data_IF_348193821171
#
_entry.id   IF_348193821171
#
_cell.length_a   1.000
_cell.length_b   1.000
_cell.length_c   1.000
_cell.angle_alpha   90.00
_cell.angle_beta   90.00
_cell.angle_gamma   90.00
#
_symmetry.space_group_name_H-M   'P 1'
#
loop_
_entity.id
_entity.type
_entity.pdbx_description
1 polymer ?
#
# COMPACT_ATOMS: atom_id res chain seq x y z
N UNK A 1 -21.39 -10.10 5.61
CA UNK A 1 -22.00 -10.53 7.00
C UNK A 1 -23.54 -10.03 7.57
N UNK A 2 -24.80 -10.70 7.30
CA UNK A 2 -25.73 -10.08 8.22
C UNK A 2 -26.67 -11.71 8.60
N UNK A 3 -26.27 -11.76 9.78
CA UNK A 3 -26.63 -13.08 10.67
C UNK A 3 -26.97 -12.19 11.60
N UNK A 4 -28.49 -11.62 11.76
CA UNK A 4 -29.29 -11.25 13.03
C UNK A 4 -29.51 -12.59 13.79
N UNK A 5 -28.09 -12.57 14.30
CA UNK A 5 -28.51 -13.95 15.83
C UNK A 5 -29.95 -13.76 16.20
N UNK A 6 -30.66 -14.19 15.90
CA UNK A 6 -32.05 -14.27 16.85
C UNK A 6 -31.97 -14.53 18.41
N UNK A 7 -32.24 -13.39 19.33
CA UNK A 7 -31.91 -13.45 20.33
C UNK A 7 -32.90 -14.22 21.45
N UNK A 8 -33.56 -14.94 20.52
CA UNK A 8 -34.81 -16.38 21.23
C UNK A 8 -33.83 -17.60 20.73
N UNK A 9 -33.36 -17.78 20.28
CA UNK A 9 -32.46 -18.71 19.86
C UNK A 9 -31.27 -18.91 20.56
N UNK A 10 -30.46 -17.50 21.02
CA UNK A 10 -29.69 -17.53 21.91
C UNK A 10 -29.83 -17.78 23.02
N UNK A 11 -31.11 -17.63 23.68
CA UNK A 11 -31.42 -17.65 24.67
C UNK A 11 -31.37 -19.55 24.89
N UNK A 12 -32.28 -19.83 24.01
CA UNK A 12 -32.24 -21.07 23.50
C UNK A 12 -31.53 -22.42 23.91
N UNK A 13 -30.06 -21.24 23.64
CA UNK A 13 -29.08 -22.39 23.18
C UNK A 13 -29.19 -23.67 22.30
N UNK A 14 -29.62 -22.97 21.42
CA UNK A 14 -30.80 -24.24 20.39
C UNK A 14 -29.40 -24.72 19.55
N UNK A 15 -29.45 -26.24 19.25
CA UNK A 15 -28.13 -26.61 17.64
C UNK A 15 -28.11 -25.88 16.60
N UNK A 16 -29.44 -24.98 16.24
CA UNK A 16 -29.21 -24.10 15.36
C UNK A 16 -28.41 -22.95 15.75
N UNK A 17 -29.26 -22.18 17.00
CA UNK A 17 -27.99 -21.01 17.20
C UNK A 17 -26.61 -21.34 17.04
N UNK A 18 -25.98 -22.73 17.29
CA UNK A 18 -24.70 -22.97 17.74
C UNK A 18 -24.09 -22.72 16.26
N UNK A 19 -25.08 -23.67 15.20
CA UNK A 19 -24.52 -24.09 13.47
C UNK A 19 -24.22 -22.22 13.20
N UNK A 20 -25.09 -21.38 13.54
CA UNK A 20 -25.30 -19.86 12.96
C UNK A 20 -23.80 -19.62 13.29
N UNK A 21 -23.46 -19.78 14.67
CA UNK A 21 -22.36 -19.17 15.25
C UNK A 21 -21.56 -19.51 14.51
N UNK A 22 -20.88 -20.80 14.68
CA UNK A 22 -19.69 -21.63 13.92
C UNK A 22 -19.35 -20.84 12.45
N UNK A 23 -20.70 -21.09 11.93
CA UNK A 23 -20.41 -20.40 10.27
C UNK A 23 -20.05 -18.85 10.73
N UNK A 24 -20.49 -18.11 11.49
CA UNK A 24 -20.04 -16.76 11.47
C UNK A 24 -18.51 -16.99 12.05
N UNK A 25 -18.51 -17.49 13.09
CA UNK A 25 -16.59 -17.43 13.51
C UNK A 25 -16.09 -17.69 12.71
N UNK A 26 -16.09 -18.38 11.53
CA UNK A 26 -15.62 -18.83 10.21
C UNK A 26 -15.43 -18.04 9.43
N UNK A 27 -16.09 -17.38 9.08
CA UNK A 27 -16.96 -16.26 8.23
C UNK A 27 -15.34 -14.98 8.93
N UNK A 28 -15.74 -15.16 10.04
CA UNK A 28 -14.56 -13.75 10.61
C UNK A 28 -13.29 -14.31 10.60
N UNK A 29 -13.38 -15.50 10.99
CA UNK A 29 -11.53 -15.70 10.45
C UNK A 29 -11.56 -15.77 9.39
N UNK A 30 -11.42 -16.05 8.52
CA UNK A 30 -11.38 -15.95 7.00
C UNK A 30 -11.36 -14.59 6.78
N UNK A 31 -12.45 -14.01 7.00
CA UNK A 31 -11.72 -12.12 6.95
C UNK A 31 -10.78 -11.00 7.81
N UNK A 32 -10.08 -11.87 8.78
CA UNK A 32 -9.05 -11.70 9.25
C UNK A 32 -8.00 -12.10 8.40
N UNK A 33 -7.36 -13.05 7.96
CA UNK A 33 -6.80 -13.93 7.32
C UNK A 33 -6.28 -13.00 5.53
N UNK A 34 -7.32 -13.14 5.49
CA UNK A 34 -7.48 -11.66 4.23
C UNK A 34 -7.19 -10.37 4.18
N UNK A 35 -7.28 -9.78 5.78
CA UNK A 35 -7.17 -8.41 6.03
C UNK A 35 -5.76 -8.48 6.20
N UNK A 36 -5.19 -9.38 6.74
CA UNK A 36 -3.59 -9.38 7.49
C UNK A 36 -2.78 -9.78 6.12
N UNK A 37 -3.58 -10.74 5.20
CA UNK A 37 -2.57 -11.03 3.84
C UNK A 37 -2.66 -9.71 2.84
N UNK A 38 -3.99 -8.84 3.19
CA UNK A 38 -3.67 -7.51 2.28
C UNK A 38 -2.85 -6.69 3.18
N UNK A 39 -2.71 -6.18 3.95
CA UNK A 39 -1.72 -5.54 4.73
C UNK A 39 -0.33 -5.93 4.47
N UNK A 40 -0.24 -7.33 4.49
CA UNK A 40 1.26 -7.71 4.06
C UNK A 40 1.79 -7.29 2.56
N UNK A 41 0.49 -7.45 1.38
CA UNK A 41 0.89 -6.91 0.10
C UNK A 41 0.98 -5.48 0.00
N UNK A 42 0.32 -4.74 0.68
CA UNK A 42 0.55 -3.08 0.59
C UNK A 42 2.06 -2.72 1.30
N UNK A 43 2.37 -3.73 2.55
CA UNK A 43 3.54 -3.47 2.72
C UNK A 43 4.73 -4.21 1.98
N UNK A 44 4.85 -4.76 1.20
CA UNK A 44 5.72 -5.16 0.16
C UNK A 44 5.95 -4.79 -1.26
N UNK A 45 4.92 -3.86 -1.39
CA UNK A 45 4.11 -2.76 -2.82
C UNK A 45 5.25 -1.38 -2.31
N UNK A 46 5.08 -1.14 -1.02
CA UNK A 46 5.56 0.17 -0.57
C UNK A 46 7.31 -0.15 -0.66
N UNK A 47 7.68 -1.15 0.12
CA UNK A 47 9.24 -1.19 0.22
C UNK A 47 9.97 -1.11 -1.00
N UNK A 48 9.20 -2.40 -2.10
CA UNK A 48 9.41 -2.21 -3.37
C UNK A 48 9.61 -1.23 -4.05
N UNK A 49 8.42 -0.35 -4.34
CA UNK A 49 8.55 1.03 -5.17
C UNK A 49 9.06 1.99 -4.04
N UNK A 50 9.61 1.81 -2.98
CA UNK A 50 11.20 2.66 -2.04
C UNK A 50 12.18 2.20 -2.96
N UNK A 51 12.24 1.13 -3.43
CA UNK A 51 13.68 0.61 -3.70
C UNK A 51 13.72 1.11 -5.24
N UNK A 52 12.55 1.04 -5.69
CA UNK A 52 12.38 1.62 -7.45
C UNK A 52 13.06 3.12 -7.47
N UNK A 53 12.00 3.75 -6.90
CA UNK A 53 12.89 5.65 -6.49
C UNK A 53 13.72 5.93 -6.04
N UNK A 54 14.94 4.42 -5.34
CA UNK A 54 16.03 5.16 -4.79
C UNK A 54 16.77 4.83 -6.56
N UNK A 55 16.86 3.36 -6.65
CA UNK A 55 17.09 3.53 -8.41
C UNK A 55 17.25 4.53 -9.38
N UNK A 56 15.86 4.92 -9.31
CA UNK A 56 15.69 6.26 -9.87
C UNK A 56 16.43 7.71 -9.92
N UNK A 57 16.50 7.68 -8.60
CA UNK A 57 17.29 8.79 -7.79
C UNK A 57 18.73 8.72 -8.53
N UNK A 58 19.18 7.72 -8.35
CA UNK A 58 20.52 7.39 -8.77
C UNK A 58 20.56 7.55 -10.45
N UNK A 59 19.90 6.68 -10.85
CA UNK A 59 20.13 7.39 -12.46
C UNK A 59 19.71 8.51 -12.77
N UNK A 60 18.99 9.35 -11.98
CA UNK A 60 18.60 10.98 -12.50
C UNK A 60 19.52 11.69 -12.16
N UNK A 61 20.67 11.10 -11.14
CA UNK A 61 22.02 12.00 -10.63
C UNK A 61 22.83 11.77 -11.57
N UNK A 62 22.94 10.76 -12.14
CA UNK A 62 24.02 10.27 -13.78
C UNK A 62 23.84 11.42 -14.60
N UNK A 63 21.84 11.43 -15.37
CA UNK A 63 21.85 12.73 -16.20
C UNK A 63 21.94 13.90 -15.38
N UNK A 64 22.21 14.05 -14.52
CA UNK A 64 22.20 15.50 -14.00
C UNK A 64 23.63 15.65 -14.00
N UNK A 65 24.87 14.46 -13.99
CA UNK A 65 26.24 14.19 -14.11
C UNK A 65 26.56 14.83 -15.83
N UNK A 66 25.71 13.93 -16.70
CA UNK A 66 26.00 14.40 -18.22
C UNK A 66 25.69 15.75 -18.56
N UNK A 67 24.06 16.24 -18.23
CA UNK A 67 23.88 17.55 -17.95
C UNK A 67 24.94 18.39 -18.21
N UNK A 68 25.56 18.23 -16.59
CA UNK A 68 26.94 19.22 -16.41
C UNK A 68 27.72 18.67 -17.19
N UNK A 69 28.57 17.72 -18.00
CA UNK A 69 29.72 17.44 -18.72
C UNK A 69 29.23 18.37 -20.09
N UNK A 70 28.32 18.20 -20.22
CA UNK A 70 27.73 19.03 -21.89
C UNK A 70 27.60 20.00 -21.35
N UNK A 71 28.01 20.92 -20.58
CA UNK A 71 27.37 22.40 -20.17
C UNK A 71 28.19 23.17 -21.93
N UNK A 72 28.45 22.84 -22.47
CA UNK A 72 29.10 23.32 -23.84
C UNK A 72 28.37 23.50 -24.74
N UNK A 73 26.79 22.49 -24.94
CA UNK A 73 26.20 22.35 -25.71
C UNK A 73 24.35 22.29 -24.85
N UNK A 74 24.17 23.92 -25.19
CA UNK A 74 23.17 24.09 -24.41
C UNK A 74 21.48 23.22 -24.79
N UNK A 75 21.30 23.02 -25.93
CA UNK A 75 20.61 21.97 -26.32
C UNK A 75 20.52 20.73 -25.39
N UNK A 76 21.43 19.82 -25.44
CA UNK A 76 21.90 18.91 -24.58
C UNK A 76 21.87 19.34 -23.34
N UNK A 77 22.67 19.95 -22.28
CA UNK A 77 22.20 20.29 -20.78
C UNK A 77 21.24 20.56 -20.95
N UNK A 78 19.80 21.84 -21.52
CA UNK A 78 18.26 22.32 -21.15
C UNK A 78 17.79 20.46 -21.45
N UNK A 79 17.94 19.49 -22.28
CA UNK A 79 17.06 18.27 -22.35
C UNK A 79 17.27 17.53 -21.26
N UNK A 80 18.36 17.32 -21.00
CA UNK A 80 19.06 16.43 -20.22
C UNK A 80 18.30 17.28 -18.86
N UNK A 81 18.33 18.20 -18.24
CA UNK A 81 18.14 18.68 -17.36
C UNK A 81 16.72 18.71 -17.17
N UNK A 82 16.05 19.08 -17.95
CA UNK A 82 14.53 18.79 -18.16
C UNK A 82 14.17 17.34 -17.54
N UNK A 83 14.42 16.48 -18.25
CA UNK A 83 14.12 15.06 -18.49
C UNK A 83 14.78 14.44 -16.58
N UNK A 84 15.80 15.06 -16.52
CA UNK A 84 16.44 14.94 -14.57
C UNK A 84 15.01 15.70 -13.99
N UNK A 85 14.31 16.55 -14.69
CA UNK A 85 13.57 17.59 -13.65
C UNK A 85 12.62 16.54 -13.53
N UNK A 86 11.46 15.81 -14.57
CA UNK A 86 10.29 15.28 -14.46
C UNK A 86 10.89 13.82 -13.85
N UNK A 87 12.03 13.09 -13.79
CA UNK A 87 12.10 12.31 -12.72
C UNK A 87 11.95 12.36 -11.34
N UNK A 88 12.50 13.55 -11.16
CA UNK A 88 12.28 14.33 -9.74
C UNK A 88 11.04 14.12 -9.01
N UNK A 89 9.88 14.52 -10.03
CA UNK A 89 8.53 14.98 -9.88
C UNK A 89 8.32 13.41 -9.82
N UNK A 90 8.30 12.48 -10.56
CA UNK A 90 7.48 10.87 -10.73
C UNK A 90 8.05 10.95 -9.68
N UNK A 91 9.48 11.02 -8.88
CA UNK A 91 9.81 9.98 -7.32
C UNK A 91 8.87 10.74 -6.62
N UNK A 92 8.87 12.27 -6.31
CA UNK A 92 7.77 12.60 -5.32
C UNK A 92 6.63 12.22 -5.38
N UNK A 93 6.27 12.26 -6.38
CA UNK A 93 4.12 11.72 -6.65
C UNK A 93 4.58 10.23 -5.99
N UNK A 94 5.35 9.61 -6.60
CA UNK A 94 5.31 8.01 -6.11
C UNK A 94 5.62 7.93 -4.30
N UNK A 95 6.05 9.06 -3.79
CA UNK A 95 6.41 8.99 -2.36
C UNK A 95 5.48 9.53 -1.49
N UNK A 96 4.53 10.66 -2.17
CA UNK A 96 3.08 11.05 -1.74
C UNK A 96 2.13 9.76 -1.84
N UNK A 97 2.14 8.83 -2.54
CA UNK A 97 1.45 7.50 -2.61
C UNK A 97 1.62 6.92 -1.56
N UNK A 98 3.06 6.59 -1.53
CA UNK A 98 3.13 5.28 -0.53
C UNK A 98 3.05 5.79 0.73
N UNK A 99 3.13 7.04 1.07
CA UNK A 99 2.49 7.57 2.51
C UNK A 99 1.10 7.81 2.84
N UNK A 100 0.37 7.72 1.57
CA UNK A 100 -0.94 8.07 1.64
C UNK A 100 -1.16 6.15 1.66
N UNK A 101 -0.94 5.28 1.25
CA UNK A 101 -1.15 3.75 1.08
C UNK A 101 -0.90 3.03 2.33
N UNK A 102 0.56 3.82 3.20
CA UNK A 102 1.09 3.16 4.40
C UNK A 102 -0.44 3.57 5.23
N UNK A 103 -1.00 5.26 5.56
CA UNK A 103 -1.90 5.32 6.38
C UNK A 103 -3.49 4.70 6.10
N UNK A 104 -3.70 4.57 5.01
CA UNK A 104 -4.82 4.51 5.00
C UNK A 104 -5.11 2.89 4.65
N UNK A 105 -4.27 2.17 4.31
CA UNK A 105 -4.46 1.01 4.17
C UNK A 105 -3.62 -0.01 5.21
N UNK A 106 -2.22 0.20 5.28
CA UNK A 106 -1.73 -0.60 6.77
C UNK A 106 -2.23 0.03 8.12
N UNK A 107 -2.36 1.35 7.99
CA UNK A 107 -2.74 1.90 9.80
C UNK A 107 -4.08 1.35 9.85
N UNK A 108 -5.04 2.12 9.02
CA UNK A 108 -6.31 1.46 9.38
C UNK A 108 -6.78 0.09 9.41
N UNK A 109 -6.58 -0.71 8.28
CA UNK A 109 -6.51 -2.30 8.18
C UNK A 109 -5.87 -2.88 9.85
N UNK A 110 -4.45 -2.17 10.07
CA UNK A 110 -4.13 -3.31 11.05
C UNK A 110 -4.69 -2.66 12.79
N UNK A 111 -5.20 -1.31 12.41
CA UNK A 111 -6.27 -1.24 13.54
C UNK A 111 -7.45 -1.89 13.46
N UNK A 112 -7.98 -1.87 12.49
CA UNK A 112 -9.54 -2.47 12.48
C UNK A 112 -8.62 -4.22 12.79
N UNK A 113 -7.66 -5.33 12.87
CA UNK A 113 -7.64 -6.17 12.92
C UNK A 113 -7.47 -5.95 14.44
N UNK A 114 -6.85 -5.58 15.11
CA UNK A 114 -5.92 -5.68 16.67
C UNK A 114 -7.21 -5.03 17.51
N UNK A 115 -7.56 -3.89 17.14
CA UNK A 115 -8.99 -3.51 18.07
C UNK A 115 -10.54 -3.96 17.80
#
# INVERSE_FOLDING_TARGET
MRVAVDFEECLKDSPRFRAALEEVEGDVTELELKLDKLVKLCIAMIDTGKAFCAANKQFMNGIRDLAHYSNKDVLVETSLTKFSGSLQEMINYHTTLFDQTSRSIKAQLQTFVKE
#
